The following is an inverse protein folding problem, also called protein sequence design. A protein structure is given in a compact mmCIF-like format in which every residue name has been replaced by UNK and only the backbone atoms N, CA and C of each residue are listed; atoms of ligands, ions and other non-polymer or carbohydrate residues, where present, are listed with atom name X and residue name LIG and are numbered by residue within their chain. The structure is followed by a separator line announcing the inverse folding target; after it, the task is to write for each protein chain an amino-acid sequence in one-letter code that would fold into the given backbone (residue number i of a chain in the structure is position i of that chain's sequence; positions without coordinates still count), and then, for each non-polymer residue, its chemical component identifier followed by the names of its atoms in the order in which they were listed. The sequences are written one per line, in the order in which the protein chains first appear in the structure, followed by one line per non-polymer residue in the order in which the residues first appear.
data_IF_071310128857
#
_entry.id   IF_071310128857
#
_cell.length_a   1.000
_cell.length_b   1.000
_cell.length_c   1.000
_cell.angle_alpha   90.00
_cell.angle_beta   90.00
_cell.angle_gamma   90.00
#
_symmetry.space_group_name_H-M   'P 1'
#
loop_
_entity.id
_entity.type
_entity.pdbx_description
1 polymer ?
#
# COMPACT_ATOMS: atom_id res chain seq x y z
N UNK A 1 8.00 23.73 -32.43
CA UNK A 1 9.43 23.46 -31.48
C UNK A 1 8.98 23.02 -29.98
N UNK A 2 8.88 22.06 -29.22
CA UNK A 2 7.97 21.68 -28.10
C UNK A 2 9.71 22.30 -27.27
N UNK A 3 9.58 23.83 -26.71
CA UNK A 3 10.50 24.28 -25.87
C UNK A 3 10.41 23.40 -24.47
N UNK A 4 11.28 22.76 -24.10
CA UNK A 4 11.51 22.20 -22.77
C UNK A 4 12.06 23.59 -21.78
N UNK A 5 11.36 23.56 -20.90
CA UNK A 5 11.36 24.61 -19.86
C UNK A 5 11.80 24.54 -18.70
N UNK A 6 13.19 24.95 -18.53
CA UNK A 6 14.38 25.21 -17.26
C UNK A 6 13.69 24.79 -15.96
N UNK A 7 13.11 26.43 -16.16
CA UNK A 7 12.34 26.54 -14.70
C UNK A 7 11.39 25.63 -14.08
N UNK A 8 10.40 25.27 -15.40
CA UNK A 8 9.32 24.30 -14.61
C UNK A 8 10.07 22.87 -14.65
N UNK A 9 10.78 22.39 -15.24
CA UNK A 9 11.68 21.06 -14.89
C UNK A 9 12.18 21.10 -13.17
N UNK A 10 13.08 22.44 -13.11
CA UNK A 10 13.23 23.00 -11.71
C UNK A 10 12.69 22.77 -10.84
N UNK A 11 11.31 23.58 -11.04
CA UNK A 11 10.10 23.79 -9.82
C UNK A 11 9.79 22.30 -9.64
N UNK A 12 9.65 21.24 -10.62
CA UNK A 12 8.75 19.96 -10.06
C UNK A 12 9.74 18.91 -9.91
N UNK A 13 11.26 19.13 -9.70
CA UNK A 13 11.99 18.78 -8.98
C UNK A 13 12.68 19.01 -7.87
N UNK A 14 12.17 19.71 -7.40
CA UNK A 14 12.22 20.86 -6.23
C UNK A 14 11.18 20.59 -4.90
N UNK A 15 10.06 20.45 -5.63
CA UNK A 15 8.66 20.33 -5.21
C UNK A 15 8.56 18.67 -4.62
N UNK A 16 8.63 17.78 -5.97
CA UNK A 16 8.62 15.76 -5.83
C UNK A 16 10.22 15.60 -4.56
N UNK A 17 10.86 16.21 -4.55
CA UNK A 17 11.97 16.05 -3.37
C UNK A 17 11.57 16.25 -2.27
N UNK A 18 11.04 17.36 -2.16
CA UNK A 18 10.52 17.96 -0.76
C UNK A 18 9.03 17.17 -0.31
N UNK A 19 8.28 16.48 -1.58
CA UNK A 19 6.86 15.60 -1.24
C UNK A 19 7.84 14.73 -0.78
N UNK A 20 8.70 13.63 -1.23
CA UNK A 20 9.29 12.97 -1.00
C UNK A 20 9.88 12.48 0.56
N UNK A 21 10.89 13.38 0.39
CA UNK A 21 11.32 13.62 2.05
C UNK A 21 10.15 14.07 3.19
N UNK A 22 9.42 14.54 2.82
CA UNK A 22 8.16 14.82 3.71
C UNK A 22 7.44 13.27 3.71
N UNK A 23 7.15 12.36 3.02
CA UNK A 23 6.59 11.05 3.22
C UNK A 23 7.45 10.44 4.16
N UNK A 24 8.67 9.98 3.87
CA UNK A 24 9.84 9.82 4.80
C UNK A 24 9.82 9.77 5.77
N UNK A 25 9.71 10.97 6.29
CA UNK A 25 9.52 11.38 7.90
C UNK A 25 7.98 10.82 8.36
N UNK A 26 7.36 10.17 7.80
CA UNK A 26 5.91 9.57 8.44
C UNK A 26 6.17 8.58 9.26
N UNK A 27 5.32 8.33 10.15
CA UNK A 27 5.12 6.88 10.06
C UNK A 27 3.85 6.33 9.48
N UNK A 28 3.74 4.64 9.45
CA UNK A 28 3.02 4.20 9.01
C UNK A 28 2.32 3.17 10.25
N UNK A 29 1.34 2.86 10.57
CA UNK A 29 0.41 2.32 11.77
C UNK A 29 -0.72 1.27 11.00
N UNK A 30 -0.38 0.06 11.03
CA UNK A 30 -1.19 -1.20 10.88
C UNK A 30 -1.75 -1.51 11.87
N UNK A 31 -3.08 -1.59 11.64
CA UNK A 31 -3.84 -2.17 13.10
C UNK A 31 -4.18 -3.92 12.12
N UNK A 32 -4.20 -5.00 12.90
CA UNK A 32 -4.09 -6.19 12.53
C UNK A 32 -5.41 -6.88 13.34
N UNK A 33 -6.18 -7.23 13.01
CA UNK A 33 -7.65 -8.12 13.81
C UNK A 33 -8.06 -9.14 12.14
N UNK A 34 -8.03 -10.21 13.32
CA UNK A 34 -8.61 -11.56 13.08
C UNK A 34 -8.54 -12.43 14.31
N UNK A 35 -9.27 -13.79 14.49
CA UNK A 35 -8.58 -14.68 14.71
C UNK A 35 -7.29 -15.45 15.62
N UNK A 36 -7.05 -15.87 15.77
CA UNK A 36 -5.73 -16.91 16.30
C UNK A 36 -6.27 -17.71 15.33
N UNK A 37 -4.67 -17.87 14.51
CA UNK A 37 -4.62 -18.79 13.77
C UNK A 37 -4.42 -18.51 12.01
N UNK A 38 -5.44 -17.26 12.35
CA UNK A 38 -5.38 -16.82 10.55
C UNK A 38 -4.43 -16.52 9.54
N UNK A 39 -3.16 -16.19 10.36
CA UNK A 39 -1.68 -15.83 9.74
C UNK A 39 -1.32 -14.47 9.55
N UNK A 40 -1.73 -13.70 10.53
CA UNK A 40 -1.50 -12.20 10.74
C UNK A 40 0.10 -12.59 10.36
N UNK A 41 0.35 -12.75 11.25
CA UNK A 41 2.34 -12.99 11.69
C UNK A 41 3.28 -13.46 10.19
N UNK A 42 2.37 -14.50 9.65
CA UNK A 42 2.85 -15.28 8.73
C UNK A 42 2.72 -14.67 7.36
N UNK A 43 1.62 -13.74 7.43
CA UNK A 43 1.51 -12.52 6.33
C UNK A 43 2.41 -11.48 6.20
N UNK A 44 2.64 -10.75 7.42
CA UNK A 44 3.33 -9.76 7.80
C UNK A 44 4.69 -10.25 7.05
N UNK A 45 5.45 -11.32 7.77
CA UNK A 45 6.59 -11.75 7.18
C UNK A 45 6.42 -11.77 5.41
N UNK A 46 5.49 -12.56 5.06
CA UNK A 46 5.77 -12.50 3.02
C UNK A 46 5.64 -10.63 2.74
N UNK A 47 4.65 -10.28 3.39
CA UNK A 47 4.63 -8.75 3.08
C UNK A 47 6.12 -8.06 3.03
N UNK A 48 6.67 -7.94 3.77
CA UNK A 48 7.79 -7.23 4.10
C UNK A 48 9.13 -7.90 3.31
N UNK A 49 9.25 -9.24 3.43
CA UNK A 49 9.84 -10.26 2.61
C UNK A 49 11.05 -10.34 3.82
N UNK A 50 10.99 -10.46 4.88
CA UNK A 50 11.85 -10.67 6.36
C UNK A 50 10.95 -11.01 7.17
N UNK A 51 11.85 -11.45 8.53
CA UNK A 51 10.81 -12.13 9.45
C UNK A 51 10.94 -10.32 10.74
N UNK A 52 9.71 -10.64 10.72
CA UNK A 52 9.26 -9.47 11.74
C UNK A 52 8.62 -9.53 13.02
N UNK A 53 7.89 -10.64 12.78
CA UNK A 53 6.85 -10.99 13.91
C UNK A 53 7.12 -12.42 14.07
N UNK A 54 7.69 -12.45 15.12
CA UNK A 54 7.71 -14.24 15.43
C UNK A 54 6.48 -14.73 15.51
N UNK A 55 6.48 -16.01 14.97
CA UNK A 55 5.09 -17.06 14.71
C UNK A 55 5.21 -17.37 16.26
N UNK A 56 4.46 -17.16 17.06
CA UNK A 56 4.27 -17.73 18.49
C UNK A 56 3.79 -17.16 19.41
N UNK A 57 2.31 -17.21 19.91
CA UNK A 57 1.93 -16.05 21.08
C UNK A 57 2.81 -16.67 22.51
N UNK A 58 3.51 -16.16 22.90
CA UNK A 58 3.51 -16.83 24.66
C UNK A 58 2.64 -16.32 25.24
N UNK A 59 2.35 -17.71 25.85
CA UNK A 59 0.94 -17.43 26.87
C UNK A 59 1.30 -16.57 28.28
N UNK A 60 0.21 -15.82 28.45
CA UNK A 60 0.33 -15.33 29.90
C UNK A 60 0.62 -13.69 30.19
N UNK A 61 0.82 -12.85 28.78
CA UNK A 61 0.85 -11.61 28.47
C UNK A 61 -0.51 -11.10 28.45
N UNK A 62 -1.50 -10.27 28.81
CA UNK A 62 -2.26 -9.87 28.67
C UNK A 62 -2.04 -8.22 28.40
N UNK A 63 -1.60 -8.19 27.45
CA UNK A 63 -0.86 -7.00 26.52
C UNK A 63 -2.63 -6.64 25.32
N UNK A 64 -2.80 -5.74 25.56
CA UNK A 64 -3.81 -5.25 24.75
C UNK A 64 -3.68 -5.39 23.05
N UNK A 65 -2.37 -4.22 22.96
CA UNK A 65 -2.01 -4.34 21.55
C UNK A 65 -0.34 -4.51 21.17
N UNK A 66 -0.42 -5.91 20.66
CA UNK A 66 1.14 -6.36 20.48
C UNK A 66 1.81 -5.74 19.58
N UNK A 67 2.71 -4.76 19.48
CA UNK A 67 3.28 -3.78 18.59
C UNK A 67 4.51 -4.11 17.96
N UNK A 68 4.79 -4.55 16.91
CA UNK A 68 6.21 -5.04 15.86
C UNK A 68 6.63 -3.77 14.77
N UNK A 69 7.85 -3.12 15.65
CA UNK A 69 8.12 -2.01 15.14
C UNK A 69 9.07 -2.73 13.55
N UNK A 70 8.70 -1.90 12.51
CA UNK A 70 10.07 -2.89 11.46
C UNK A 70 10.45 -1.19 10.43
N UNK A 71 11.96 -1.42 10.61
CA UNK A 71 12.55 -0.48 10.18
C UNK A 71 11.79 1.38 11.07
N UNK A 72 11.91 1.41 11.60
CA UNK A 72 11.55 2.50 12.88
C UNK A 72 10.62 2.97 12.43
N UNK A 73 9.82 3.06 11.32
CA UNK A 73 9.03 3.93 11.10
C UNK A 73 7.91 3.19 10.37
N UNK A 74 7.94 2.32 10.25
CA UNK A 74 6.46 0.99 10.28
C UNK A 74 6.06 -0.11 11.67
N UNK A 75 4.71 0.17 12.20
CA UNK A 75 4.59 0.18 13.14
C UNK A 75 2.85 -1.25 12.69
N UNK A 76 2.94 -2.91 12.71
CA UNK A 76 2.14 -3.68 12.76
C UNK A 76 1.66 -3.94 14.19
N UNK A 77 0.65 -3.69 14.22
CA UNK A 77 -0.03 -3.56 15.53
C UNK A 77 -1.26 -4.96 15.57
N UNK A 78 -0.71 -6.01 16.46
CA UNK A 78 -1.64 -6.97 16.61
C UNK A 78 -2.75 -6.91 17.62
N UNK A 79 -3.84 -7.03 17.37
CA UNK A 79 -5.10 -6.54 18.53
C UNK A 79 -5.27 -7.91 19.12
N UNK A 80 -5.73 -8.40 20.15
CA UNK A 80 -6.23 -9.57 20.94
C UNK A 80 -7.51 -9.86 20.18
N UNK A 81 -7.59 -11.34 19.92
CA UNK A 81 -8.79 -12.05 19.38
C UNK A 81 -10.20 -10.90 19.64
N UNK A 82 -11.09 -11.32 18.70
CA UNK A 82 -12.53 -10.53 18.79
C UNK A 82 -13.50 -10.78 20.07
N UNK A 83 -13.02 -12.02 20.63
CA UNK A 83 -13.81 -11.90 22.10
C UNK A 83 -13.47 -11.32 23.27
N UNK A 84 -11.84 -10.90 23.40
CA UNK A 84 -11.18 -10.07 24.49
C UNK A 84 -11.68 -9.13 24.50
N UNK A 85 -11.79 -8.10 23.82
CA UNK A 85 -12.50 -6.73 23.62
C UNK A 85 -13.68 -6.55 24.64
N UNK A 86 -14.53 -7.20 24.84
CA UNK A 86 -15.91 -6.74 25.30
C UNK A 86 -15.44 -6.23 26.82
N UNK A 87 -14.44 -6.38 27.55
CA UNK A 87 -13.68 -5.81 28.83
C UNK A 87 -12.57 -5.09 28.91
N UNK A 88 -13.32 -3.86 29.22
CA UNK A 88 -12.42 -2.87 30.12
C UNK A 88 -11.60 -1.62 29.19
N UNK A 89 -11.43 -1.58 28.44
CA UNK A 89 -10.05 -0.93 27.55
C UNK A 89 -11.27 -0.36 26.05
N UNK A 90 -12.27 -0.14 26.28
CA UNK A 90 -13.19 0.59 24.67
C UNK A 90 -12.07 2.13 24.02
N UNK A 91 -12.14 2.53 24.89
CA UNK A 91 -11.68 3.79 24.55
C UNK A 91 -9.95 3.90 23.91
N UNK A 92 -9.35 3.68 24.50
CA UNK A 92 -7.62 2.98 24.05
C UNK A 92 -8.24 2.67 22.71
N UNK A 93 -8.29 1.43 22.74
CA UNK A 93 -8.80 0.42 21.64
C UNK A 93 -9.45 1.13 20.00
N UNK A 94 -10.75 2.73 21.14
CA UNK A 94 -10.99 3.29 19.42
C UNK A 94 -10.12 4.10 19.34
N UNK A 95 -9.53 4.79 20.00
CA UNK A 95 -8.49 5.75 19.65
C UNK A 95 -7.33 4.68 18.77
N UNK A 96 -6.45 3.93 18.97
CA UNK A 96 -6.33 2.99 18.32
C UNK A 96 -6.44 2.81 16.67
N UNK A 97 -7.57 2.39 16.81
CA UNK A 97 -7.72 2.32 15.07
C UNK A 97 -8.59 3.61 14.64
N UNK A 98 -8.71 4.66 15.20
CA UNK A 98 -8.81 5.94 14.46
C UNK A 98 -7.43 6.52 14.26
N UNK A 99 -6.41 6.37 14.91
CA UNK A 99 -4.95 6.37 14.62
C UNK A 99 -4.41 5.66 13.47
N UNK A 100 -5.12 4.28 13.18
CA UNK A 100 -4.57 3.70 12.12
C UNK A 100 -4.51 3.87 10.92
N UNK A 101 -3.66 3.59 9.93
CA UNK A 101 -3.29 4.34 8.54
C UNK A 101 -4.17 3.26 7.77
N UNK A 102 -3.99 2.12 8.21
CA UNK A 102 -4.88 0.24 7.54
C UNK A 102 -5.14 -0.28 8.57
N UNK A 103 -6.48 -0.60 8.33
CA UNK A 103 -7.08 -1.67 9.20
C UNK A 103 -6.72 -2.64 8.21
N UNK A 104 -5.77 -3.94 8.36
CA UNK A 104 -5.94 -5.71 7.75
C UNK A 104 -6.93 -6.07 8.85
N UNK A 105 -8.05 -6.79 8.10
CA UNK A 105 -8.86 -7.65 8.77
C UNK A 105 -8.83 -8.78 8.17
N UNK A 106 -8.42 -9.51 8.96
CA UNK A 106 -7.72 -11.04 8.49
C UNK A 106 -9.15 -12.39 8.88
N UNK A 107 -9.39 -12.84 7.91
CA UNK A 107 -10.32 -14.04 7.67
C UNK A 107 -9.66 -15.17 7.12
N UNK A 108 -10.30 -16.62 7.77
CA UNK A 108 -9.60 -17.45 7.50
C UNK A 108 -10.52 -18.72 6.41
N UNK A 109 -10.04 -18.33 5.13
CA UNK A 109 -10.43 -19.25 4.28
C UNK A 109 -11.25 -20.58 3.99
N UNK A 110 -10.17 -21.01 4.75
CA UNK A 110 -10.39 -22.68 5.01
C UNK A 110 -11.65 -23.02 6.43
N UNK A 111 -11.93 -22.13 6.81
CA UNK A 111 -12.64 -22.37 8.15
C UNK A 111 -14.34 -21.86 7.87
N UNK A 112 -14.75 -21.15 8.59
CA UNK A 112 -15.71 -19.96 8.61
C UNK A 112 -15.55 -19.16 8.33
N UNK A 113 -15.92 -18.40 7.30
CA UNK A 113 -15.77 -17.24 6.49
C UNK A 113 -16.85 -15.99 6.81
N UNK A 114 -16.15 -15.14 8.03
CA UNK A 114 -16.97 -13.60 8.39
C UNK A 114 -17.72 -14.03 8.90
N UNK A 115 -17.86 -14.65 10.44
CA UNK A 115 -18.79 -15.20 11.06
C UNK A 115 -19.55 -14.24 11.95
N UNK A 116 -20.47 -14.08 12.47
CA UNK A 116 -21.35 -13.12 13.59
C UNK A 116 -20.46 -12.19 14.06
N UNK A 117 -19.65 -12.77 14.72
CA UNK A 117 -18.53 -12.05 15.46
C UNK A 117 -18.01 -11.25 15.04
N UNK A 118 -17.49 -12.05 13.76
CA UNK A 118 -16.55 -10.95 13.23
C UNK A 118 -17.22 -9.32 12.22
N UNK A 119 -18.04 -10.26 11.88
CA UNK A 119 -19.22 -9.29 10.76
C UNK A 119 -19.56 -7.90 12.16
N UNK A 120 -20.19 -8.41 13.63
CA UNK A 120 -20.48 -7.26 14.92
C UNK A 120 -18.99 -6.37 14.88
N UNK A 121 -18.23 -7.37 14.79
CA UNK A 121 -16.75 -6.72 15.28
C UNK A 121 -16.50 -5.28 14.00
N UNK A 122 -16.81 -6.07 12.64
CA UNK A 122 -16.17 -5.13 11.61
C UNK A 122 -17.48 -3.92 11.56
N UNK A 123 -18.50 -4.21 11.64
CA UNK A 123 -19.51 -2.78 11.93
C UNK A 123 -19.73 -1.90 12.82
N UNK A 124 -18.53 -2.03 13.88
CA UNK A 124 -18.10 -1.04 14.93
C UNK A 124 -16.82 -0.80 14.17
N UNK A 125 -15.76 -1.11 13.89
CA UNK A 125 -14.25 -1.08 13.63
C UNK A 125 -14.96 0.47 12.23
N UNK A 126 -16.20 -0.46 11.11
CA UNK A 126 -15.93 0.29 9.62
C UNK A 126 -16.17 1.92 10.52
N UNK A 127 -17.22 2.14 10.93
CA UNK A 127 -18.08 3.59 11.66
C UNK A 127 -16.93 4.24 12.23
N UNK A 128 -15.38 3.48 12.64
CA UNK A 128 -14.23 4.22 13.27
C UNK A 128 -13.15 4.71 12.12
N UNK A 129 -13.00 3.69 11.43
CA UNK A 129 -12.10 3.89 10.12
C UNK A 129 -12.60 3.06 9.32
N UNK A 130 -12.19 3.96 7.84
CA UNK A 130 -12.62 3.06 6.29
C UNK A 130 -11.64 2.82 5.78
N UNK A 131 -10.47 3.18 6.27
CA UNK A 131 -9.25 2.42 5.81
C UNK A 131 -9.03 0.70 5.82
N UNK A 132 -10.15 -0.28 5.65
CA UNK A 132 -9.98 -1.39 5.75
C UNK A 132 -9.55 -2.46 4.62
N UNK A 133 -8.63 -3.27 4.85
CA UNK A 133 -8.77 -4.18 3.57
C UNK A 133 -9.13 -5.12 4.22
N UNK A 134 -9.95 -6.35 3.84
CA UNK A 134 -10.41 -7.79 4.22
C UNK A 134 -9.31 -8.70 3.90
N UNK A 135 -8.54 -9.56 4.35
CA UNK A 135 -7.41 -10.52 3.91
C UNK A 135 -7.92 -11.86 4.51
N UNK A 136 -8.29 -12.08 3.26
CA UNK A 136 -8.88 -13.89 3.10
C UNK A 136 -7.69 -14.54 3.02
N UNK A 137 -7.02 -15.28 4.07
CA UNK A 137 -5.73 -16.06 3.91
C UNK A 137 -6.04 -17.40 3.71
N UNK A 138 -5.27 -18.13 3.67
CA UNK A 138 -5.12 -20.13 3.46
C UNK A 138 -5.99 -20.19 2.28
N UNK A 139 -6.10 -19.64 1.67
CA UNK A 139 -6.91 -20.04 0.31
C UNK A 139 -6.42 -21.09 -0.59
N UNK A 140 -5.40 -21.75 0.06
CA UNK A 140 -4.54 -23.05 -0.55
C UNK A 140 -5.11 -24.33 0.11
N UNK A 141 -5.95 -23.78 1.16
CA UNK A 141 -6.75 -24.87 1.60
C UNK A 141 -8.36 -24.64 1.13
N UNK A 142 -8.63 -23.54 0.75
CA UNK A 142 -10.68 -23.61 0.21
C UNK A 142 -10.63 -23.78 -1.55
N UNK A 143 -11.70 -24.42 -1.24
CA UNK A 143 -12.18 -24.48 -2.73
C UNK A 143 -12.83 -23.90 -3.61
N UNK A 144 -13.87 -22.80 -3.20
CA UNK A 144 -14.60 -21.90 -3.81
C UNK A 144 -14.07 -20.17 -3.27
N UNK A 145 -12.68 -19.70 -3.90
CA UNK A 145 -12.21 -18.69 -3.37
C UNK A 145 -13.11 -17.52 -4.18
N UNK A 146 -13.73 -17.69 -5.18
CA UNK A 146 -14.69 -16.59 -5.82
C UNK A 146 -16.04 -16.38 -5.15
N UNK A 147 -16.39 -17.36 -4.68
CA UNK A 147 -17.66 -17.66 -4.22
C UNK A 147 -17.77 -16.76 -2.88
N UNK A 148 -16.39 -17.10 -2.00
CA UNK A 148 -16.40 -16.84 -0.53
C UNK A 148 -15.53 -15.28 -0.51
N UNK A 149 -15.05 -14.76 -1.79
CA UNK A 149 -14.64 -13.21 -1.77
C UNK A 149 -16.11 -12.60 -2.44
N UNK A 150 -16.91 -12.80 -2.93
CA UNK A 150 -18.42 -12.30 -3.44
C UNK A 150 -19.30 -12.30 -2.02
N UNK A 151 -19.52 -13.11 -1.14
CA UNK A 151 -20.07 -13.23 0.67
C UNK A 151 -19.71 -12.26 1.34
N UNK A 152 -18.17 -12.04 1.50
CA UNK A 152 -17.48 -10.93 2.27
C UNK A 152 -17.72 -9.50 1.73
N UNK A 153 -18.19 -9.65 0.07
CA UNK A 153 -18.42 -8.33 -0.82
C UNK A 153 -19.63 -7.75 -0.27
N UNK A 154 -20.41 -9.03 -0.33
CA UNK A 154 -22.43 -8.68 0.13
C UNK A 154 -22.70 -8.03 0.90
N UNK A 155 -21.34 -8.72 2.27
CA UNK A 155 -21.79 -8.70 3.56
C UNK A 155 -21.33 -7.25 4.18
N UNK A 156 -20.31 -6.40 3.07
CA UNK A 156 -19.85 -5.45 3.63
C UNK A 156 -20.23 -4.17 2.26
N UNK A 157 -21.21 -4.36 1.51
CA UNK A 157 -21.93 -3.34 0.39
C UNK A 157 -20.77 -3.28 -0.53
N UNK A 158 -20.09 -4.13 -0.83
CA UNK A 158 -18.90 -3.55 -1.75
C UNK A 158 -17.73 -2.77 -1.76
N UNK A 159 -17.45 -2.22 -0.55
CA UNK A 159 -17.04 -0.98 0.10
C UNK A 159 -15.53 -1.24 -0.05
N UNK A 160 -15.11 -2.38 0.38
CA UNK A 160 -13.71 -2.49 1.14
C UNK A 160 -13.14 -3.60 -0.14
N UNK A 161 -12.21 -3.77 0.03
CA UNK A 161 -11.08 -4.32 -1.01
C UNK A 161 -11.25 -5.66 0.04
N UNK A 162 -11.52 -6.62 -1.19
CA UNK A 162 -11.05 -8.03 -0.16
C UNK A 162 -9.94 -8.88 -1.15
N UNK A 163 -9.14 -9.31 -1.21
CA UNK A 163 -7.80 -9.90 -1.00
C UNK A 163 -7.45 -11.42 -0.53
N UNK A 164 -8.17 -12.51 -1.59
CA UNK A 164 -7.80 -13.35 -1.14
C UNK A 164 -5.83 -13.74 -1.21
N UNK A 165 -5.63 -15.05 -0.18
CA UNK A 165 -4.37 -14.58 -0.51
C UNK A 165 -3.42 -15.89 0.17
N UNK A 166 -2.77 -16.62 0.20
CA UNK A 166 -2.23 -17.66 0.34
C UNK A 166 -0.76 -17.28 1.21
N UNK A 167 -0.52 -17.15 3.13
CA UNK A 167 0.80 -16.48 3.75
C UNK A 167 1.40 -17.65 3.35
N UNK A 168 1.04 -19.31 3.15
CA UNK A 168 1.87 -20.16 3.30
C UNK A 168 2.42 -20.36 1.78
N UNK A 169 2.04 -20.29 0.69
CA UNK A 169 2.62 -20.37 -0.41
C UNK A 169 3.03 -19.06 -1.01
N UNK A 170 2.65 -17.84 -0.72
CA UNK A 170 3.41 -16.39 -1.42
C UNK A 170 2.10 -15.85 -2.27
N UNK A 171 1.08 -16.60 -2.50
CA UNK A 171 0.31 -16.46 -3.63
C UNK A 171 -0.64 -15.38 -3.61
N UNK A 172 -0.89 -14.50 -4.18
CA UNK A 172 -1.51 -13.45 -4.43
C UNK A 172 -1.00 -11.79 -3.14
N UNK A 173 0.15 -12.47 -2.29
CA UNK A 173 0.77 -11.31 -1.28
C UNK A 173 0.99 -9.96 -2.59
N UNK A 174 1.07 -9.88 -3.53
CA UNK A 174 1.75 -8.53 -4.28
C UNK A 174 0.25 -7.69 -4.45
N UNK A 175 -0.83 -8.69 -4.83
CA UNK A 175 -2.05 -7.94 -4.65
C UNK A 175 -2.70 -6.69 -3.18
N UNK A 176 -2.19 -7.74 -2.45
CA UNK A 176 -2.76 -6.97 -0.95
C UNK A 176 -1.34 -6.23 -1.13
N UNK A 177 -0.08 -6.46 -1.25
CA UNK A 177 0.66 -5.14 -1.53
C UNK A 177 0.08 -3.75 -2.39
N UNK A 178 -0.12 -4.49 -3.29
CA UNK A 178 -0.79 -2.98 -4.52
C UNK A 178 -2.04 -2.38 -3.79
N UNK A 179 -3.14 -3.40 -2.89
CA UNK A 179 -4.23 -2.73 -2.28
C UNK A 179 -4.00 -1.43 -1.19
N UNK A 180 -2.64 -2.14 -0.47
CA UNK A 180 -2.11 -1.22 0.91
C UNK A 180 -1.53 -0.03 0.47
N UNK A 181 -0.46 -0.26 -0.98
CA UNK A 181 -0.24 1.24 -1.61
C UNK A 181 -1.06 2.26 -1.86
N UNK A 182 -2.60 1.92 -2.80
CA UNK A 182 -3.36 2.46 -3.39
C UNK A 182 -3.78 3.19 -1.61
N UNK A 183 -4.23 2.56 -0.58
CA UNK A 183 -4.87 3.10 0.71
C UNK A 183 -3.82 4.46 0.96
N UNK A 184 -2.55 3.86 1.26
CA UNK A 184 -1.52 4.98 1.50
C UNK A 184 -1.05 6.06 0.77
N UNK A 185 -0.91 5.61 -0.46
CA UNK A 185 -0.69 6.93 -1.63
C UNK A 185 -2.23 8.21 -1.36
N UNK A 186 -3.34 7.87 -0.55
CA UNK A 186 -3.97 8.70 -0.53
C UNK A 186 -3.75 9.40 0.60
N UNK A 187 -3.18 9.32 1.80
CA UNK A 187 -2.80 9.62 2.97
C UNK A 187 -0.93 10.08 2.31
N UNK A 188 -0.05 9.97 1.13
CA UNK A 188 1.28 10.43 1.24
C UNK A 188 2.30 9.48 2.32
N UNK A 189 1.63 8.23 2.08
CA UNK A 189 2.72 7.74 3.11
C UNK A 189 3.23 6.01 1.90
N UNK A 190 3.04 6.22 1.06
CA UNK A 190 3.22 4.70 -0.23
C UNK A 190 5.04 4.87 -0.60
N UNK A 191 5.49 5.91 -0.30
CA UNK A 191 6.82 5.84 -0.86
C UNK A 191 7.64 5.19 0.33
N UNK A 192 7.20 5.91 1.56
CA UNK A 192 7.79 5.04 2.85
C UNK A 192 7.88 3.42 2.58
N UNK A 193 6.36 3.37 2.73
CA UNK A 193 6.06 1.87 2.73
C UNK A 193 6.79 1.02 1.47
N UNK A 194 7.05 1.73 0.15
CA UNK A 194 7.46 0.67 -0.98
C UNK A 194 9.13 0.88 -0.48
N UNK A 195 9.61 1.54 -0.43
CA UNK A 195 10.97 2.03 0.06
C UNK A 195 11.60 0.54 0.95
N UNK A 196 10.73 0.45 2.24
CA UNK A 196 10.85 -0.71 3.55
C UNK A 196 10.79 -2.14 3.13
N UNK A 197 9.90 -2.09 1.97
CA UNK A 197 9.84 -3.78 1.70
C UNK A 197 10.68 -4.21 1.03
N UNK A 198 10.67 -5.28 0.87
CA UNK A 198 12.00 -6.33 -0.05
C UNK A 198 11.32 -6.01 -1.28
N UNK A 199 10.33 -6.39 -1.94
CA UNK A 199 9.81 -6.49 -3.43
C UNK A 199 9.17 -5.13 -3.94
N UNK A 200 10.40 -5.21 -4.71
CA UNK A 200 10.61 -3.39 -5.34
C UNK A 200 9.89 -3.47 -6.63
N UNK A 201 10.29 -4.76 -7.42
CA UNK A 201 10.24 -5.16 -9.01
C UNK A 201 8.60 -4.70 -9.32
N UNK A 202 7.57 -5.23 -8.10
CA UNK A 202 6.12 -4.90 -8.55
C UNK A 202 5.48 -3.82 -7.96
N UNK A 203 6.17 -2.88 -7.40
CA UNK A 203 5.61 -1.45 -6.84
C UNK A 203 6.35 -0.64 -8.28
N UNK A 204 7.83 -0.97 -8.41
CA UNK A 204 8.23 0.04 -9.77
C UNK A 204 6.88 -0.49 -10.38
N UNK A 205 6.58 -1.71 -11.28
CA UNK A 205 5.82 -1.67 -12.43
C UNK A 205 4.20 -1.14 -12.45
N UNK A 206 4.05 -1.17 -11.10
CA UNK A 206 2.75 -0.40 -10.97
C UNK A 206 2.96 0.84 -10.95
N UNK A 207 3.80 1.54 -10.73
CA UNK A 207 4.14 2.94 -10.50
C UNK A 207 4.67 3.40 -12.04
N UNK A 208 5.07 2.82 -12.81
CA UNK A 208 5.32 3.00 -14.15
C UNK A 208 4.08 2.72 -15.01
N UNK A 209 3.57 1.82 -14.98
CA UNK A 209 2.34 1.52 -15.76
C UNK A 209 0.74 3.15 -15.16
N UNK A 210 1.27 3.24 -13.84
CA UNK A 210 0.39 4.18 -13.57
C UNK A 210 0.83 5.45 -14.47
N UNK A 211 1.68 6.06 -14.23
CA UNK A 211 2.66 6.66 -14.74
C UNK A 211 2.33 7.18 -16.28
N UNK A 212 2.33 6.02 -17.07
CA UNK A 212 2.56 5.87 -18.56
C UNK A 212 0.83 6.22 -18.63
N UNK A 213 -0.28 6.16 -18.13
CA UNK A 213 -1.66 5.97 -17.80
C UNK A 213 -2.15 7.26 -17.82
N UNK A 214 -1.59 7.99 -16.96
CA UNK A 214 -1.68 9.71 -16.75
C UNK A 214 -1.08 9.90 -17.88
N UNK A 215 -0.27 9.90 -17.92
CA UNK A 215 0.62 10.88 -19.71
C UNK A 215 0.09 10.29 -20.67
N UNK A 216 -1.01 9.34 -20.85
CA UNK A 216 -1.38 8.97 -22.23
C UNK A 216 -2.61 9.85 -21.94
N UNK A 217 -3.49 10.05 -20.71
CA UNK A 217 -4.86 10.85 -20.40
C UNK A 217 -4.46 12.34 -21.22
N UNK A 218 -3.18 12.90 -20.77
CA UNK A 218 -2.67 14.02 -20.98
C UNK A 218 -2.43 14.48 -22.50
N UNK A 219 -2.00 13.45 -23.01
CA UNK A 219 -1.67 13.57 -24.68
C UNK A 219 -2.67 13.03 -25.26
N UNK A 220 -3.71 12.98 -24.75
CA UNK A 220 -5.09 12.98 -25.92
C UNK A 220 -6.16 14.18 -25.54
N UNK A 221 -5.42 14.99 -24.89
CA UNK A 221 -6.07 16.32 -24.71
C UNK A 221 -5.46 17.61 -26.04
N UNK A 222 -6.53 17.79 -26.63
CA UNK A 222 -6.25 18.57 -28.36
C UNK A 222 -6.08 20.27 -27.97
N UNK A 223 -4.60 20.45 -27.12
CA UNK A 223 -4.55 21.86 -27.08
C UNK A 223 -2.92 21.58 -26.86
N UNK A 224 -2.54 22.19 -28.25
CA UNK A 224 -0.75 21.99 -28.46
C UNK A 224 -0.17 22.81 -27.61
N UNK A 225 1.23 22.17 -26.90
CA UNK A 225 1.71 22.33 -25.98
C UNK A 225 1.42 22.50 -24.62
N UNK A 226 0.28 22.50 -24.54
CA UNK A 226 -0.24 22.52 -23.16
C UNK A 226 0.34 20.91 -21.96
N UNK A 227 0.98 20.21 -23.09
CA UNK A 227 1.05 18.92 -22.24
C UNK A 227 2.75 18.60 -21.65
N UNK A 228 3.42 19.52 -21.96
CA UNK A 228 4.69 19.98 -21.77
C UNK A 228 4.75 19.27 -20.06
N UNK A 229 4.34 20.48 -19.57
CA UNK A 229 4.59 20.84 -18.07
C UNK A 229 4.16 19.40 -16.93
N UNK A 230 2.71 19.43 -17.27
CA UNK A 230 2.56 18.21 -16.72
C UNK A 230 3.39 16.95 -16.93
N UNK A 231 3.69 16.59 -18.25
CA UNK A 231 4.65 15.59 -18.88
C UNK A 231 5.73 15.92 -18.04
N UNK A 232 6.73 16.39 -18.14
CA UNK A 232 7.97 16.82 -17.35
C UNK A 232 7.59 16.35 -15.93
N UNK A 233 6.39 16.62 -15.24
CA UNK A 233 5.94 16.43 -13.52
C UNK A 233 5.74 15.14 -13.22
N UNK A 234 5.06 14.25 -14.18
CA UNK A 234 4.92 12.86 -14.17
C UNK A 234 6.13 12.38 -14.32
N UNK A 235 7.19 12.76 -15.27
CA UNK A 235 8.49 12.19 -15.64
C UNK A 235 9.36 12.11 -14.27
N UNK A 236 9.77 13.28 -13.85
CA UNK A 236 10.34 13.51 -12.72
C UNK A 236 10.32 12.91 -11.36
N UNK A 237 8.92 13.09 -11.34
CA UNK A 237 8.36 12.24 -10.40
C UNK A 237 8.58 10.92 -10.03
N UNK A 238 8.21 9.99 -11.52
CA UNK A 238 8.32 8.85 -11.64
C UNK A 238 9.43 8.35 -11.32
N UNK A 239 10.80 9.13 -12.24
CA UNK A 239 12.14 8.99 -11.99
C UNK A 239 12.46 9.01 -10.51
N UNK A 240 12.53 9.89 -9.57
CA UNK A 240 12.74 10.39 -7.96
C UNK A 240 11.95 9.61 -7.29
N UNK A 241 10.65 8.53 -7.36
CA UNK A 241 10.03 7.51 -6.91
C UNK A 241 10.99 6.32 -6.85
N UNK A 242 11.49 6.06 -8.50
CA UNK A 242 12.44 4.88 -8.50
C UNK A 242 13.37 5.11 -7.90
N UNK A 243 14.21 6.22 -7.88
CA UNK A 243 15.72 6.61 -7.38
C UNK A 243 15.28 5.97 -6.11
N UNK A 244 14.56 6.42 -5.00
CA UNK A 244 14.04 6.45 -4.01
C UNK A 244 13.78 4.90 -3.50
N UNK A 245 12.58 4.40 -4.10
CA UNK A 245 12.65 2.88 -4.14
C UNK A 245 13.37 2.39 -3.90
N UNK A 246 14.84 2.44 -5.09
CA UNK A 246 15.63 0.89 -4.89
C UNK A 246 17.05 2.14 -4.55
N UNK A 247 16.85 2.84 -3.42
CA UNK A 247 17.77 3.24 -2.38
C UNK A 247 19.08 3.80 -3.20
N UNK A 248 18.81 4.63 -4.35
CA UNK A 248 19.52 5.65 -5.46
C UNK A 248 19.26 6.94 -5.00
N UNK A 249 20.32 7.61 -5.35
CA UNK A 249 20.24 8.92 -5.20
C UNK A 249 20.48 9.69 -6.99
N UNK A 250 19.74 10.63 -7.34
CA UNK A 250 19.66 10.55 -8.58
C UNK A 250 20.18 12.72 -8.32
N UNK A 251 21.21 13.44 -9.01
CA UNK A 251 21.29 14.72 -9.29
C UNK A 251 20.57 15.24 -10.15
N UNK A 252 20.01 16.65 -10.00
CA UNK A 252 19.17 17.34 -10.75
C UNK A 252 19.67 17.17 -12.25
N UNK A 253 20.48 17.59 -12.57
CA UNK A 253 21.54 17.38 -13.58
C UNK A 253 21.42 16.44 -14.52
N UNK A 254 21.56 15.05 -13.69
CA UNK A 254 21.01 13.61 -13.88
C UNK A 254 19.84 13.57 -14.60
N UNK A 255 18.86 14.10 -13.73
CA UNK A 255 17.43 14.11 -14.02
C UNK A 255 16.98 14.71 -15.17
N UNK A 256 17.81 15.98 -15.70
CA UNK A 256 17.24 16.64 -16.49
C UNK A 256 18.15 16.23 -17.78
N UNK A 257 18.82 15.63 -17.97
CA UNK A 257 19.69 15.13 -18.99
C UNK A 257 18.84 13.90 -19.58
N UNK A 258 18.79 12.37 -18.18
CA UNK A 258 17.84 11.78 -18.79
C UNK A 258 16.12 11.73 -19.49
N UNK A 259 15.42 13.17 -18.89
CA UNK A 259 13.98 13.45 -19.44
C UNK A 259 14.67 13.94 -20.84
N UNK A 260 15.38 14.97 -21.29
CA UNK A 260 15.71 15.37 -22.40
C UNK A 260 16.40 14.28 -23.25
N UNK A 261 16.69 13.10 -23.25
CA UNK A 261 17.17 12.32 -23.87
C UNK A 261 16.28 11.49 -24.70
N UNK A 262 14.93 11.57 -23.58
CA UNK A 262 14.30 10.40 -23.72
C UNK A 262 13.12 11.54 -24.64
N UNK A 263 12.59 13.20 -24.56
CA UNK A 263 12.42 13.34 -25.67
C UNK A 263 13.36 13.36 -26.76
N UNK A 264 14.13 14.01 -26.61
CA UNK A 264 14.92 13.53 -28.28
C UNK A 264 14.21 12.18 -29.05
N UNK A 265 14.78 10.93 -27.85
CA UNK A 265 14.27 9.59 -28.80
C UNK A 265 13.33 9.77 -29.11
N UNK A 266 11.99 10.28 -28.67
CA UNK A 266 10.43 10.44 -29.45
C UNK A 266 10.72 11.03 -30.52
N UNK A 267 11.67 11.85 -30.66
CA UNK A 267 11.01 12.58 -31.81
C UNK A 267 11.99 12.32 -32.86
N UNK A 268 13.29 11.48 -33.01
CA UNK A 268 13.83 10.77 -33.34
C UNK A 268 12.87 9.42 -34.65
N UNK A 269 11.93 8.97 -33.57
CA UNK A 269 10.96 7.65 -34.17
C UNK A 269 10.05 8.27 -35.31
N UNK A 270 9.66 9.13 -35.52
CA UNK A 270 8.76 10.09 -36.10
C UNK A 270 9.25 10.45 -37.41
N UNK A 271 10.59 10.52 -37.74
CA UNK A 271 11.27 10.72 -38.97
C UNK A 271 11.56 9.96 -40.34
N UNK A 272 10.94 8.48 -39.62
CA UNK A 272 11.53 7.57 -41.04
C UNK A 272 10.06 6.59 -41.20
#
# INVERSE_FOLDING_TARGET
MIEFNDSDFERAYEEEVDRINEQLEKEILFAMIGDVNTGKSSTINRLVGEEVASVGAQPGETVIVKKYKYKDKIIFADTPGLDDINSKNSEETEKFFKEADIILFFLNAAGTVFSDGEKKYFDKISKINKKIIFVMNKIDAADDIPGLVKYVQDMTGYNYSVVPISSKTGEHIDRLRNAILDILKKENKDILFAKSIKAKSSTANKWILSAAATATGIGAAPIPGSDIVPLTTIQVGLMLKLATLYEKSISKDRAKELILSSLMGSLGKNIF
#
